data_IF_308925819161
#
_entry.id   IF_308925819161
#
_cell.length_a   1.000
_cell.length_b   1.000
_cell.length_c   1.000
_cell.angle_alpha   90.00
_cell.angle_beta   90.00
_cell.angle_gamma   90.00
#
_symmetry.space_group_name_H-M   'P 1'
#
loop_
_entity.id
_entity.type
_entity.pdbx_description
1 polymer ?
#
# COMPACT_ATOMS: atom_id res chain seq x y z
N UNK A 1 -2.01 1.68 20.47
CA UNK A 1 -2.99 0.85 20.42
C UNK A 1 -3.38 -0.03 19.59
N UNK A 2 -3.10 -1.70 20.05
CA UNK A 2 -3.43 -2.12 19.07
C UNK A 2 -5.38 -2.49 19.26
N UNK A 3 -5.97 -2.86 17.82
CA UNK A 3 -7.29 -3.87 18.01
C UNK A 3 -7.34 -5.26 18.46
N UNK A 4 -8.50 -5.34 19.26
CA UNK A 4 -8.46 -6.62 19.94
C UNK A 4 -8.37 -7.51 19.29
N UNK A 5 -7.64 -8.55 18.93
CA UNK A 5 -7.64 -10.12 18.11
C UNK A 5 -8.71 -10.61 18.57
N UNK A 6 -9.53 -11.13 17.55
CA UNK A 6 -11.06 -11.50 18.03
C UNK A 6 -12.41 -11.17 18.14
N UNK A 7 -12.10 -9.77 17.77
CA UNK A 7 -12.90 -8.43 18.41
C UNK A 7 -14.11 -8.27 16.82
N UNK A 8 -15.22 -8.63 16.66
CA UNK A 8 -16.10 -8.38 15.91
C UNK A 8 -15.79 -7.45 14.82
N UNK A 9 -15.58 -5.99 15.60
CA UNK A 9 -15.21 -4.59 15.34
C UNK A 9 -14.03 -3.99 14.32
N UNK A 10 -12.84 -5.02 14.82
CA UNK A 10 -11.84 -5.00 14.79
C UNK A 10 -11.21 -4.90 13.09
N UNK A 11 -11.55 -5.72 12.30
CA UNK A 11 -11.79 -5.55 10.58
C UNK A 11 -12.20 -4.19 10.20
N UNK A 12 -13.16 -3.93 10.76
CA UNK A 12 -13.58 -2.39 10.51
C UNK A 12 -12.96 -1.32 10.07
N UNK A 13 -12.59 -1.51 11.39
CA UNK A 13 -11.27 -0.37 12.51
C UNK A 13 -9.79 -0.09 11.64
N UNK A 14 -9.54 -1.40 11.32
CA UNK A 14 -8.99 -1.95 10.21
C UNK A 14 -8.82 -0.92 8.81
N UNK A 15 -10.16 -1.42 8.18
CA UNK A 15 -10.77 -1.10 7.63
C UNK A 15 -10.70 0.77 7.12
N UNK A 16 -11.26 1.24 7.74
CA UNK A 16 -11.16 2.66 7.87
C UNK A 16 -9.56 3.47 7.60
N UNK A 17 -8.66 2.82 8.79
CA UNK A 17 -7.28 3.23 8.48
C UNK A 17 -6.86 3.30 7.12
N UNK A 18 -6.90 1.92 6.85
CA UNK A 18 -6.15 1.39 5.50
C UNK A 18 -6.72 2.91 4.37
N UNK A 19 -8.40 2.63 4.66
CA UNK A 19 -8.70 3.39 3.56
C UNK A 19 -8.48 4.84 3.57
N UNK A 20 -8.27 5.46 4.84
CA UNK A 20 -7.48 6.78 4.56
C UNK A 20 -5.98 6.71 4.49
N UNK A 21 -5.56 5.45 4.73
CA UNK A 21 -3.85 5.35 4.10
C UNK A 21 -3.51 5.27 2.28
N UNK A 22 -4.63 4.87 2.05
CA UNK A 22 -5.18 4.40 0.40
C UNK A 22 -5.76 6.09 -0.27
N UNK A 23 -6.64 6.74 0.18
CA UNK A 23 -6.45 8.03 -0.22
C UNK A 23 -5.34 8.84 -0.44
N UNK A 24 -4.61 8.93 0.48
CA UNK A 24 -3.25 9.56 1.12
C UNK A 24 -2.19 9.24 -0.56
N UNK A 25 -2.20 8.24 -0.74
CA UNK A 25 -1.99 7.39 -1.78
C UNK A 25 -1.85 7.31 -3.83
N UNK A 26 -3.39 8.09 -3.57
CA UNK A 26 -4.26 7.90 -4.61
C UNK A 26 -3.93 8.40 -5.92
N UNK A 27 -3.12 9.47 -5.92
CA UNK A 27 -2.19 10.61 -6.85
C UNK A 27 -0.96 10.43 -7.15
N UNK A 28 -0.68 9.01 -6.40
CA UNK A 28 0.92 8.79 -6.71
C UNK A 28 1.27 7.81 -8.17
N UNK A 29 0.14 7.54 -9.05
CA UNK A 29 -0.37 6.66 -9.59
C UNK A 29 -0.02 4.81 -9.09
N UNK A 30 0.51 4.89 -8.32
CA UNK A 30 0.74 3.35 -7.14
C UNK A 30 -0.94 2.36 -7.38
N UNK A 31 -1.46 1.79 -8.06
CA UNK A 31 -1.84 0.75 -7.74
C UNK A 31 -1.67 -0.47 -6.78
N UNK A 32 -2.60 -0.26 -5.39
CA UNK A 32 -2.42 -0.82 -4.48
C UNK A 32 -3.63 -1.98 -4.24
N UNK A 33 -3.82 -2.77 -3.67
CA UNK A 33 -4.91 -3.97 -3.59
C UNK A 33 -4.31 -4.74 -2.12
N UNK A 34 -5.21 -4.37 -1.13
CA UNK A 34 -5.02 -5.25 0.11
C UNK A 34 -6.10 -5.76 0.45
N UNK A 35 -5.94 -6.95 0.98
CA UNK A 35 -6.76 -7.93 1.76
C UNK A 35 -6.43 -7.80 3.27
N UNK A 36 -7.14 -7.95 4.16
CA UNK A 36 -6.95 -7.90 5.37
C UNK A 36 -5.23 -7.12 5.56
N UNK A 37 -4.34 -7.78 6.50
CA UNK A 37 -3.13 -7.61 6.67
C UNK A 37 -2.12 -7.49 5.51
N UNK A 38 -2.36 -8.44 4.72
CA UNK A 38 -1.65 -8.45 3.38
C UNK A 38 -2.06 -7.29 2.08
N UNK A 39 -0.97 -6.67 1.44
CA UNK A 39 -0.82 -5.60 0.78
C UNK A 39 -0.03 -5.90 -0.61
N UNK A 40 -0.60 -5.47 -1.83
CA UNK A 40 0.52 -5.42 -2.74
C UNK A 40 0.60 -4.04 -3.31
N UNK A 41 1.65 -3.84 -4.22
CA UNK A 41 1.69 -2.44 -4.58
C UNK A 41 1.98 -2.92 -6.06
N UNK A 42 1.59 -2.17 -7.34
CA UNK A 42 1.78 -2.42 -8.61
C UNK A 42 2.23 -0.65 -8.92
N UNK A 43 3.20 -0.62 -9.85
CA UNK A 43 3.32 0.57 -10.62
C UNK A 43 2.66 0.40 -11.49
N UNK A 44 1.73 1.41 -12.33
CA UNK A 44 0.53 0.85 -13.73
C UNK A 44 1.06 2.23 -14.72
N UNK A 45 1.54 1.62 -15.76
CA UNK A 45 1.61 2.78 -16.59
C UNK A 45 2.26 2.11 -18.51
N UNK A 46 2.01 2.67 -18.90
CA UNK A 46 1.80 2.00 -20.88
C UNK A 46 3.93 1.75 -21.27
N UNK A 47 4.34 3.02 -20.59
CA UNK A 47 6.30 2.78 -20.45
C UNK A 47 7.00 2.38 -19.97
N UNK A 48 7.60 1.34 -20.48
CA UNK A 48 8.16 0.36 -19.40
C UNK A 48 9.60 0.70 -19.17
N UNK A 49 10.22 1.21 -19.94
CA UNK A 49 11.10 2.65 -19.22
C UNK A 49 11.26 3.16 -17.97
N UNK A 50 9.76 4.25 -18.01
CA UNK A 50 9.67 4.96 -16.96
C UNK A 50 9.18 3.96 -15.76
N UNK A 51 8.78 3.13 -15.83
CA UNK A 51 8.34 2.05 -14.43
C UNK A 51 9.69 1.87 -14.15
N UNK A 52 10.09 1.17 -15.04
CA UNK A 52 11.60 0.41 -14.10
C UNK A 52 12.37 1.43 -13.29
N UNK A 53 12.64 2.89 -13.78
CA UNK A 53 13.45 3.13 -13.28
C UNK A 53 12.50 4.49 -11.72
N UNK A 54 11.26 4.35 -11.85
CA UNK A 54 10.49 4.23 -10.64
C UNK A 54 10.70 3.28 -9.19
N UNK A 55 10.54 1.89 -10.21
CA UNK A 55 10.69 0.71 -9.47
C UNK A 55 12.27 0.71 -8.33
N UNK A 56 13.55 1.41 -9.60
CA UNK A 56 14.77 1.38 -8.83
C UNK A 56 14.70 2.48 -7.74
N UNK A 57 14.14 3.98 -7.78
CA UNK A 57 14.42 5.01 -6.95
C UNK A 57 13.24 3.92 -5.50
N UNK A 58 12.29 3.48 -5.63
CA UNK A 58 11.78 2.83 -4.83
C UNK A 58 12.48 2.00 -4.41
N UNK A 59 13.65 1.00 -4.81
CA UNK A 59 13.77 0.01 -4.10
C UNK A 59 15.68 0.75 -2.86
N UNK A 60 15.97 1.67 -3.41
CA UNK A 60 17.13 2.51 -2.91
C UNK A 60 16.32 3.06 -1.77
N UNK A 61 14.91 3.12 -1.72
CA UNK A 61 14.41 4.14 -0.50
C UNK A 61 13.99 3.07 0.69
N UNK A 62 14.56 1.64 0.32
CA UNK A 62 14.12 0.60 1.12
C UNK A 62 15.22 0.24 1.94
N UNK A 63 15.07 0.50 3.69
CA UNK A 63 16.22 0.23 4.52
C UNK A 63 16.67 -0.87 4.19
N UNK A 64 18.06 -1.42 4.09
CA UNK A 64 18.91 -2.84 4.11
C UNK A 64 18.22 -3.60 5.52
N UNK A 65 17.66 -4.31 5.15
CA UNK A 65 17.41 -5.51 6.15
C UNK A 65 19.43 -5.88 6.46
#
# INVERSE_FOLDING_TARGET
MGAYQGSVISPTLFSLIVNGLLDAVKDSGMVISQFADDSGTWLKGSNMLRLQKRAEVSKFLQPKQ
#
